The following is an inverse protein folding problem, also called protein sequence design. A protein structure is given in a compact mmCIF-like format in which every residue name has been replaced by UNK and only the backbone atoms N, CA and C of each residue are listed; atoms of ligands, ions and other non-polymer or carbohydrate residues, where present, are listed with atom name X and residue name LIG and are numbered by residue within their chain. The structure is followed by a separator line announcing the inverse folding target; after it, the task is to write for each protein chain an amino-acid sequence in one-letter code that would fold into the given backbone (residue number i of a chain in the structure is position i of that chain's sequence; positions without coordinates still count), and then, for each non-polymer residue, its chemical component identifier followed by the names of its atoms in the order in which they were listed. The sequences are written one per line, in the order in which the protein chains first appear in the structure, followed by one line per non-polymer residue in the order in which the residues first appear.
data_IF_287913704622
#
_entry.id   IF_287913704622
#
_cell.length_a   1.000
_cell.length_b   1.000
_cell.length_c   1.000
_cell.angle_alpha   90.00
_cell.angle_beta   90.00
_cell.angle_gamma   90.00
#
_symmetry.space_group_name_H-M   'P 1'
#
loop_
_entity.id
_entity.type
_entity.pdbx_description
1 polymer ?
#
# COMPACT_ATOMS: atom_id res chain seq x y z
N UNK A 1 -7.70 -5.72 8.36
CA UNK A 1 -7.74 -4.40 8.55
C UNK A 1 -6.97 -3.78 9.90
N UNK A 2 -5.84 -2.94 9.43
CA UNK A 2 -5.05 -3.36 10.37
C UNK A 2 -4.59 -1.43 11.11
N UNK A 3 -5.21 -0.81 10.74
CA UNK A 3 -5.47 0.83 10.84
C UNK A 3 -6.73 0.88 11.87
N UNK A 4 -6.72 1.58 12.62
CA UNK A 4 -7.96 2.25 13.30
C UNK A 4 -8.34 3.74 13.13
N UNK A 5 -9.25 3.85 12.87
CA UNK A 5 -9.42 5.55 12.98
C UNK A 5 -10.72 5.62 13.59
N UNK A 6 -10.50 6.73 14.48
CA UNK A 6 -11.41 7.55 15.14
C UNK A 6 -11.57 9.18 14.88
N UNK A 7 -12.63 9.74 14.89
CA UNK A 7 -13.07 11.25 14.22
C UNK A 7 -11.82 11.63 13.12
N UNK A 8 -11.86 10.22 12.16
CA UNK A 8 -11.23 10.62 10.90
C UNK A 8 -9.97 10.58 11.15
N UNK A 9 -9.81 10.32 11.81
CA UNK A 9 -8.10 10.56 12.66
C UNK A 9 -7.59 8.95 12.97
N UNK A 10 -5.91 8.52 12.14
CA UNK A 10 -5.61 7.55 12.47
C UNK A 10 -5.88 7.30 14.41
N UNK A 11 -6.09 6.58 15.04
CA UNK A 11 -6.18 6.20 15.90
C UNK A 11 -5.34 4.96 16.47
N UNK A 12 -4.99 3.82 15.79
CA UNK A 12 -4.05 2.94 16.41
C UNK A 12 -3.70 2.35 14.84
N UNK A 13 -2.37 1.14 14.97
CA UNK A 13 -2.47 0.31 13.97
C UNK A 13 -2.00 -1.32 14.78
N UNK A 14 -2.65 -1.81 14.39
CA UNK A 14 -2.53 -3.18 15.50
C UNK A 14 -1.83 -4.68 14.52
N UNK A 15 -2.37 -5.96 14.61
CA UNK A 15 -1.39 -6.57 13.77
C UNK A 15 0.36 -6.84 13.82
N UNK A 16 0.43 -6.76 14.69
CA UNK A 16 1.97 -6.71 14.46
C UNK A 16 2.94 -7.75 14.53
N UNK A 17 2.07 -8.92 13.81
CA UNK A 17 2.52 -10.44 13.96
C UNK A 17 3.75 -10.82 13.15
N UNK A 18 4.06 -9.90 12.22
CA UNK A 18 4.84 -10.26 10.91
C UNK A 18 5.90 -9.07 10.98
N UNK A 19 6.18 -8.10 12.03
CA UNK A 19 7.07 -7.78 12.17
C UNK A 19 8.64 -8.17 12.27
N UNK A 20 9.32 -7.73 11.95
CA UNK A 20 10.77 -8.10 11.44
C UNK A 20 11.45 -6.87 10.91
N UNK A 21 12.64 -7.43 11.29
CA UNK A 21 14.22 -6.70 10.37
C UNK A 21 14.08 -6.70 9.25
N UNK A 22 13.56 -5.62 8.28
CA UNK A 22 13.74 -6.13 6.85
C UNK A 22 13.95 -4.26 6.21
N UNK A 23 13.43 -4.33 4.99
CA UNK A 23 13.81 -2.82 4.05
C UNK A 23 12.30 -2.41 4.31
N UNK A 24 12.90 -1.01 4.54
CA UNK A 24 11.57 0.21 4.62
C UNK A 24 10.74 0.10 3.70
N UNK A 25 10.95 -0.17 2.73
CA UNK A 25 10.23 0.05 1.51
C UNK A 25 8.86 -0.97 1.82
N UNK A 26 8.89 -1.98 2.28
CA UNK A 26 7.47 -2.60 2.20
C UNK A 26 6.33 -2.28 3.09
N UNK A 27 6.84 -1.23 4.06
CA UNK A 27 5.77 -0.55 4.43
C UNK A 27 5.21 0.32 3.78
N UNK A 28 6.08 1.03 3.09
CA UNK A 28 5.63 2.43 2.12
C UNK A 28 4.62 1.72 0.88
N UNK A 29 4.60 0.36 0.56
CA UNK A 29 3.51 -0.39 -0.36
C UNK A 29 2.02 0.47 0.59
N UNK A 30 1.92 0.44 1.72
CA UNK A 30 0.51 0.13 2.18
C UNK A 30 0.03 2.36 1.80
N UNK A 31 0.54 2.84 1.00
CA UNK A 31 0.38 4.19 0.61
C UNK A 31 -0.56 3.76 -0.26
N UNK A 32 0.05 2.67 -1.29
CA UNK A 32 -1.23 2.67 -2.20
C UNK A 32 -2.10 1.42 -1.89
N UNK A 33 -1.82 0.88 -0.92
CA UNK A 33 -2.76 -0.01 -0.31
C UNK A 33 -4.12 0.53 0.44
N UNK A 34 -3.85 1.98 1.23
CA UNK A 34 -4.49 2.59 1.79
C UNK A 34 -5.42 3.71 1.08
N UNK A 35 -4.51 4.04 0.78
CA UNK A 35 -5.35 5.62 -0.24
C UNK A 35 -5.68 5.69 -1.17
N UNK A 36 -6.74 5.55 -1.24
CA UNK A 36 -7.39 5.53 -2.82
C UNK A 36 -7.31 6.86 -3.70
N UNK A 37 -7.00 8.29 -2.65
CA UNK A 37 -7.24 9.23 -3.48
C UNK A 37 -5.42 9.51 -4.26
N UNK A 38 -5.28 9.97 -5.39
CA UNK A 38 -4.07 10.08 -6.01
C UNK A 38 -3.12 11.56 -5.11
N UNK A 39 -4.00 12.54 -4.97
CA UNK A 39 -3.03 13.64 -3.57
C UNK A 39 -3.25 13.26 -2.53
N UNK A 40 -4.15 12.57 -1.96
CA UNK A 40 -3.28 12.07 -1.05
C UNK A 40 -2.09 10.94 -0.33
N UNK A 41 -2.21 10.41 -1.90
CA UNK A 41 -0.71 9.44 -1.94
C UNK A 41 0.78 10.61 -2.18
N UNK A 42 0.33 11.61 -3.25
CA UNK A 42 1.27 12.29 -3.63
C UNK A 42 1.45 13.40 -1.95
N UNK A 43 0.78 13.83 -1.58
CA UNK A 43 0.94 14.26 0.13
C UNK A 43 1.31 13.40 1.29
N UNK A 44 1.17 11.90 1.38
CA UNK A 44 2.16 10.96 2.12
C UNK A 44 3.62 10.69 1.67
N UNK A 45 3.99 10.80 0.50
CA UNK A 45 5.04 10.55 0.14
C UNK A 45 5.68 11.91 0.06
N UNK A 46 5.02 12.93 0.13
CA UNK A 46 5.75 14.38 0.60
C UNK A 46 6.03 14.51 1.65
N UNK A 47 5.15 14.21 2.66
CA UNK A 47 5.75 14.23 4.47
C UNK A 47 6.64 13.22 4.76
N UNK A 48 6.34 12.38 3.98
CA UNK A 48 7.12 10.89 4.85
C UNK A 48 8.77 11.23 4.33
N UNK A 49 9.23 11.62 3.02
CA UNK A 49 10.37 12.05 2.04
C UNK A 49 10.31 11.80 0.99
N UNK A 50 10.74 12.72 -0.23
CA UNK A 50 10.87 11.83 -1.54
C UNK A 50 12.04 11.95 -2.04
N UNK A 51 13.38 12.20 -1.28
CA UNK A 51 14.39 12.31 -1.77
C UNK A 51 15.34 11.25 -2.25
N UNK A 52 15.05 10.04 -1.41
CA UNK A 52 15.31 8.49 -1.94
C UNK A 52 14.49 7.85 -2.97
N UNK A 53 15.09 8.16 -3.99
CA UNK A 53 14.59 7.24 -5.30
C UNK A 53 14.41 5.79 -5.40
N UNK A 54 15.64 5.37 -5.05
CA UNK A 54 15.80 4.39 -4.88
C UNK A 54 14.82 3.06 -4.00
N UNK A 55 14.39 4.05 -2.74
CA UNK A 55 13.51 3.74 -2.14
C UNK A 55 12.04 3.49 -2.73
N UNK A 56 11.58 4.43 -3.41
CA UNK A 56 10.58 4.60 -3.81
C UNK A 56 10.14 3.33 -4.86
N UNK A 57 11.39 3.26 -5.76
CA UNK A 57 11.41 2.30 -6.89
C UNK A 57 10.71 0.43 -5.72
N UNK A 58 11.82 0.22 -4.92
CA UNK A 58 11.75 -0.86 -4.40
C UNK A 58 10.00 -0.59 -3.37
N UNK A 59 9.46 0.43 -3.35
CA UNK A 59 8.33 0.74 -2.65
C UNK A 59 7.36 -0.15 -3.66
N UNK A 60 7.76 0.59 -5.15
CA UNK A 60 6.87 0.07 -5.91
C UNK A 60 6.81 -0.91 -6.19
N UNK A 61 7.61 -1.60 -6.25
CA UNK A 61 7.98 -3.05 -6.21
C UNK A 61 7.03 -4.10 -5.17
N UNK A 62 6.84 -3.51 -4.06
CA UNK A 62 6.48 -3.97 -3.09
C UNK A 62 4.45 -3.70 -3.39
N UNK A 63 4.15 -2.91 -3.68
CA UNK A 63 3.04 -2.78 -4.66
C UNK A 63 2.24 -3.43 -5.52
N UNK A 64 3.41 -3.82 -6.33
CA UNK A 64 3.36 -5.03 -7.40
C UNK A 64 3.09 -6.48 -6.89
N UNK A 65 3.97 -6.55 -5.97
CA UNK A 65 3.79 -8.00 -5.54
C UNK A 65 2.67 -8.19 -4.57
N UNK A 66 2.24 -7.53 -3.67
CA UNK A 66 0.72 -7.25 -2.78
C UNK A 66 -0.25 -7.44 -3.50
N UNK A 67 -0.09 -6.58 -4.88
CA UNK A 67 -1.82 -6.17 -5.39
C UNK A 67 -1.47 -7.53 -6.44
N UNK A 68 -0.60 -8.00 -7.01
CA UNK A 68 -0.16 -9.91 -7.51
C UNK A 68 -1.11 -10.57 -6.84
N UNK A 69 -0.41 -11.01 -5.78
CA UNK A 69 -0.91 -12.01 -4.77
C UNK A 69 -2.33 -11.90 -4.44
N UNK A 70 -2.85 -10.53 -3.88
CA UNK A 70 -4.49 -10.67 -3.59
C UNK A 70 -5.04 -10.49 -4.86
N UNK A 71 -4.31 -9.98 -5.84
CA UNK A 71 -5.42 -10.42 -7.08
C UNK A 71 -5.59 -12.03 -7.41
N UNK A 72 -4.79 -12.65 -7.34
CA UNK A 72 -4.06 -14.28 -7.93
C UNK A 72 -5.02 -14.82 -6.88
N UNK A 73 -4.83 -14.83 -5.31
CA UNK A 73 -5.35 -15.51 -4.60
C UNK A 73 -7.28 -15.33 -4.69
N UNK A 74 -7.39 -13.91 -4.37
CA UNK A 74 -8.86 -13.76 -5.02
C UNK A 74 -9.78 -13.68 -6.08
N UNK A 75 -9.04 -14.14 -7.02
CA UNK A 75 -9.71 -14.65 -8.40
C UNK A 75 -9.88 -16.22 -8.30
N UNK A 76 -9.31 -16.95 -7.53
CA UNK A 76 -9.59 -18.33 -6.92
C UNK A 76 -10.93 -18.74 -5.70
N UNK A 77 -10.76 -17.67 -5.03
CA UNK A 77 -12.10 -17.63 -4.18
C UNK A 77 -12.72 -16.64 -3.16
N UNK A 78 -11.87 -15.66 -3.04
CA UNK A 78 -11.70 -14.55 -2.36
C UNK A 78 -12.18 -13.14 -3.19
N UNK A 79 -13.61 -12.93 -3.16
CA UNK A 79 -13.89 -11.81 -4.39
C UNK A 79 -13.35 -10.51 -4.09
N UNK A 80 -12.83 -9.99 -2.31
CA UNK A 80 -12.78 -8.86 -2.01
C UNK A 80 -10.73 -9.32 -2.08
N UNK A 81 -10.09 -10.22 -2.25
CA UNK A 81 -9.02 -9.54 -2.33
C UNK A 81 -8.69 -9.50 -4.09
N UNK A 82 -9.63 -10.05 -4.75
CA UNK A 82 -9.44 -9.32 -6.45
C UNK A 82 -9.86 -8.03 -6.32
N UNK A 83 -10.90 -7.32 -6.24
CA UNK A 83 -10.56 -5.89 -6.00
C UNK A 83 -10.25 -5.32 -5.31
N UNK A 84 -9.23 -6.17 -3.96
CA UNK A 84 -8.39 -5.46 -3.66
C UNK A 84 -7.16 -4.92 -4.43
N UNK A 85 -6.49 -6.03 -4.84
CA UNK A 85 -5.31 -6.61 -5.95
C UNK A 85 -5.62 -5.54 -7.31
N UNK A 86 -6.69 -5.67 -7.68
CA UNK A 86 -7.05 -4.48 -8.58
C UNK A 86 -6.76 -3.32 -8.72
N UNK A 87 -7.46 -2.51 -7.54
CA UNK A 87 -7.49 -1.50 -7.01
C UNK A 87 -5.96 -0.66 -6.69
N UNK A 88 -4.88 -1.66 -6.13
CA UNK A 88 -3.95 -1.36 -5.93
C UNK A 88 -2.84 -1.35 -6.75
N UNK A 89 -3.07 -1.83 -7.86
CA UNK A 89 -1.92 -1.90 -9.40
C UNK A 89 -2.80 -0.89 -10.04
N UNK A 90 -4.09 -0.58 -9.92
CA UNK A 90 -4.80 1.11 -10.91
C UNK A 90 -4.27 1.84 -10.10
N UNK A 91 -4.14 2.25 -9.07
CA UNK A 91 -3.74 3.25 -7.99
C UNK A 91 -2.16 3.23 -8.46
N UNK A 92 -1.41 2.35 -8.37
CA UNK A 92 0.25 2.39 -9.06
C UNK A 92 0.46 2.81 -10.37
N UNK A 93 -0.74 2.28 -11.61
CA UNK A 93 -0.78 2.90 -12.65
C UNK A 93 -0.95 4.39 -13.12
N UNK A 94 -1.93 4.85 -12.21
CA UNK A 94 -2.31 6.33 -12.10
C UNK A 94 -0.97 7.03 -11.62
N UNK A 95 -0.34 6.47 -10.87
CA UNK A 95 0.87 7.39 -10.14
C UNK A 95 2.25 7.17 -10.75
N UNK A 96 1.82 6.24 -12.53
CA UNK A 96 3.35 6.35 -13.44
C UNK A 96 2.78 6.95 -14.56
N UNK A 97 1.79 7.39 -14.87
CA UNK A 97 1.07 7.60 -16.07
C UNK A 97 1.64 9.90 -15.76
#
# INVERSE_FOLDING_TARGET
RNVLVNDGRIAAIIDWGDITSGDRATDLASIWMLLENQNARANAIKTYGNGDAALWARAKGWVVIFGVILLDTGLVDNRRHAEMGRSILERLTEDMA
#
